data_IF_755102140016
#
_entry.id   IF_755102140016
#
_cell.length_a   1.000
_cell.length_b   1.000
_cell.length_c   1.000
_cell.angle_alpha   90.00
_cell.angle_beta   90.00
_cell.angle_gamma   90.00
#
_symmetry.space_group_name_H-M   'P 1'
#
loop_
_entity.id
_entity.type
_entity.pdbx_description
1 polymer ?
#
# COMPACT_ATOMS: atom_id res chain seq x y z
N UNK A 1 -23.50 -31.56 17.83
CA UNK A 1 -22.77 -30.46 19.37
C UNK A 1 -23.44 -28.72 18.57
N UNK A 2 -24.04 -28.26 18.74
CA UNK A 2 -24.21 -26.80 18.66
C UNK A 2 -23.53 -25.79 19.61
N UNK A 3 -22.86 -25.03 18.20
CA UNK A 3 -21.89 -24.14 19.06
C UNK A 3 -22.14 -22.51 18.51
N UNK A 4 -22.68 -21.75 19.70
CA UNK A 4 -23.10 -20.30 19.46
C UNK A 4 -21.25 -19.56 19.18
N UNK A 5 -22.05 -18.65 18.37
CA UNK A 5 -20.39 -17.90 17.91
C UNK A 5 -20.99 -16.79 18.31
N UNK A 6 -20.68 -15.74 19.01
CA UNK A 6 -21.01 -14.22 18.73
C UNK A 6 -20.15 -13.17 17.89
N UNK A 7 -19.90 -12.93 16.77
CA UNK A 7 -18.86 -11.87 15.72
C UNK A 7 -19.43 -10.45 15.96
N UNK A 8 -18.02 -10.13 16.70
CA UNK A 8 -18.12 -8.45 17.31
C UNK A 8 -18.81 -7.87 15.97
N UNK A 9 -19.24 -6.80 15.88
CA UNK A 9 -20.29 -6.48 15.21
C UNK A 9 -20.77 -4.78 16.14
N UNK A 10 -20.98 -3.90 15.37
CA UNK A 10 -21.73 -2.69 15.90
C UNK A 10 -23.48 -2.71 15.29
N UNK A 11 -24.15 -3.87 16.51
CA UNK A 11 -25.29 -3.67 16.47
C UNK A 11 -26.19 -4.28 17.53
N UNK A 12 -26.84 -3.54 18.29
CA UNK A 12 -27.12 -4.09 19.75
C UNK A 12 -28.34 -5.50 19.69
N UNK A 13 -29.10 -5.63 18.49
CA UNK A 13 -29.97 -6.95 18.04
C UNK A 13 -28.82 -8.12 17.91
N UNK A 14 -29.05 -8.59 18.89
CA UNK A 14 -28.20 -10.55 18.04
C UNK A 14 -29.17 -10.85 16.62
N UNK A 15 -29.38 -10.38 15.84
CA UNK A 15 -29.80 -11.39 14.88
C UNK A 15 -28.98 -12.08 14.03
N UNK A 16 -29.03 -12.92 14.10
CA UNK A 16 -28.36 -14.35 13.35
C UNK A 16 -28.31 -13.64 11.82
N UNK A 17 -27.24 -13.34 11.01
CA UNK A 17 -27.06 -12.95 10.15
C UNK A 17 -26.85 -13.96 8.85
N UNK A 18 -26.66 -15.44 9.22
CA UNK A 18 -26.70 -15.88 8.19
C UNK A 18 -28.00 -17.47 8.64
N UNK A 19 -28.97 -17.91 8.06
CA UNK A 19 -29.66 -18.65 8.14
C UNK A 19 -28.64 -19.98 8.15
N UNK A 20 -29.41 -21.28 8.96
CA UNK A 20 -29.12 -22.25 9.37
C UNK A 20 -27.95 -22.92 7.59
N UNK A 21 -27.11 -22.58 7.71
CA UNK A 21 -26.69 -23.32 6.84
C UNK A 21 -26.23 -25.10 7.28
N UNK A 22 -26.93 -26.13 7.15
CA UNK A 22 -26.41 -27.15 7.57
C UNK A 22 -25.16 -27.98 6.45
N UNK A 23 -24.34 -27.66 5.92
CA UNK A 23 -23.50 -28.03 5.33
C UNK A 23 -22.41 -28.89 6.22
N UNK A 24 -22.43 -29.66 7.08
CA UNK A 24 -21.86 -31.34 7.67
C UNK A 24 -21.81 -31.09 8.50
N UNK A 25 -22.80 -31.47 9.75
CA UNK A 25 -23.01 -31.90 11.28
C UNK A 25 -22.23 -31.03 12.24
N UNK A 26 -21.80 -30.33 11.61
CA UNK A 26 -21.40 -28.94 12.26
C UNK A 26 -22.67 -27.83 12.59
N UNK A 27 -23.58 -27.32 13.37
CA UNK A 27 -24.84 -26.88 13.69
C UNK A 27 -23.76 -25.42 14.67
N UNK A 28 -23.49 -24.22 14.09
CA UNK A 28 -22.79 -22.77 13.86
C UNK A 28 -24.19 -22.11 13.76
N UNK A 29 -24.12 -21.32 14.86
CA UNK A 29 -25.00 -20.03 14.83
C UNK A 29 -24.14 -18.87 14.93
N UNK A 30 -23.58 -18.44 14.12
CA UNK A 30 -23.50 -17.35 14.26
C UNK A 30 -24.42 -15.83 14.76
N UNK A 31 -24.18 -14.85 15.81
CA UNK A 31 -24.62 -13.69 16.14
C UNK A 31 -23.75 -12.93 16.03
N UNK A 32 -24.43 -11.58 15.20
CA UNK A 32 -23.52 -10.29 14.88
C UNK A 32 -24.28 -9.56 16.10
N UNK A 33 -22.82 -8.92 17.24
CA UNK A 33 -23.72 -8.13 18.55
C UNK A 33 -22.13 -7.41 18.69
N UNK A 34 -22.48 -6.64 19.31
CA UNK A 34 -21.41 -5.42 20.75
C UNK A 34 -20.88 -6.33 21.73
N UNK A 35 -21.45 -7.88 21.74
CA UNK A 35 -20.98 -8.32 23.15
C UNK A 35 -20.14 -9.50 22.82
N UNK A 36 -19.76 -9.79 21.11
CA UNK A 36 -19.14 -10.34 20.14
C UNK A 36 -17.32 -9.62 20.68
N UNK A 37 -17.51 -7.83 20.61
CA UNK A 37 -16.21 -7.24 20.82
C UNK A 37 -15.19 -6.98 22.01
N UNK A 38 -13.91 -7.14 22.23
CA UNK A 38 -13.19 -7.16 23.22
C UNK A 38 -13.60 -5.47 23.77
N UNK A 39 -13.69 -6.19 25.21
CA UNK A 39 -13.96 -4.49 26.50
C UNK A 39 -13.27 -3.54 26.39
N UNK A 40 -11.94 -3.75 25.84
CA UNK A 40 -11.29 -2.47 25.24
C UNK A 40 -11.89 -1.49 24.13
N UNK A 41 -12.79 -1.69 23.43
CA UNK A 41 -13.56 -1.49 22.75
C UNK A 41 -15.05 -0.18 23.51
N UNK A 42 -14.85 1.12 23.34
CA UNK A 42 -16.13 1.47 24.07
C UNK A 42 -17.63 1.44 23.34
N UNK A 43 -18.33 0.99 24.06
CA UNK A 43 -20.00 1.17 23.54
C UNK A 43 -20.03 2.57 24.07
N UNK A 44 -20.52 3.40 23.01
CA UNK A 44 -21.53 4.92 23.54
C UNK A 44 -22.93 5.54 22.97
N UNK A 45 -23.56 5.65 23.42
CA UNK A 45 -25.06 6.12 22.67
C UNK A 45 -25.10 4.40 21.99
N UNK A 46 -25.17 3.43 22.76
CA UNK A 46 -25.51 2.43 22.46
C UNK A 46 -25.02 2.08 21.01
N UNK A 47 -23.83 2.27 20.51
CA UNK A 47 -23.46 1.75 19.37
C UNK A 47 -21.56 1.79 19.34
N UNK A 48 -20.77 0.34 19.14
CA UNK A 48 -20.06 0.58 19.56
C UNK A 48 -19.02 1.63 18.72
N UNK A 49 -18.12 2.05 19.36
CA UNK A 49 -16.62 3.29 19.02
C UNK A 49 -18.16 4.43 18.46
N UNK A 50 -18.82 4.67 19.16
CA UNK A 50 -19.87 5.79 19.34
C UNK A 50 -20.68 5.82 17.77
N UNK A 51 -20.84 4.53 17.05
CA UNK A 51 -20.97 4.39 15.71
C UNK A 51 -20.72 5.46 14.61
N UNK A 52 -19.34 5.73 15.13
CA UNK A 52 -18.24 6.58 14.06
C UNK A 52 -17.17 5.89 14.09
N UNK A 53 -16.89 4.58 13.64
CA UNK A 53 -15.74 3.92 13.80
C UNK A 53 -16.09 2.53 13.64
N UNK A 54 -14.85 1.63 13.96
CA UNK A 54 -14.70 0.30 13.76
C UNK A 54 -13.93 -0.51 14.96
N UNK A 55 -14.53 -0.85 15.96
CA UNK A 55 -13.71 -2.23 16.56
C UNK A 55 -12.62 -2.71 16.26
N UNK A 56 -11.38 -2.70 16.19
CA UNK A 56 -10.16 -4.20 15.37
C UNK A 56 -9.11 -4.12 16.36
N UNK A 57 -8.49 -5.17 16.62
CA UNK A 57 -6.88 -5.59 17.21
C UNK A 57 -6.01 -4.55 16.57
N UNK A 58 -5.35 -3.89 17.06
CA UNK A 58 -4.06 -3.03 16.83
C UNK A 58 -3.19 -4.03 17.45
N UNK A 59 -1.82 -4.06 16.34
CA UNK A 59 -1.00 -5.32 16.62
C UNK A 59 0.21 -4.76 16.76
N UNK A 60 0.28 -3.06 16.71
CA UNK A 60 1.48 -2.49 16.90
C UNK A 60 1.73 -2.34 18.79
N UNK A 61 0.27 -1.93 19.50
CA UNK A 61 0.22 -1.18 20.89
C UNK A 61 -0.74 -3.15 21.34
N UNK A 62 -1.14 -4.05 20.66
CA UNK A 62 -1.18 -5.27 21.50
C UNK A 62 -2.69 -4.88 22.20
N UNK A 63 -3.43 -4.69 21.57
CA UNK A 63 -4.64 -4.19 22.21
C UNK A 63 -6.03 -4.10 21.07
N UNK A 64 -7.13 -3.94 21.20
CA UNK A 64 -8.74 -3.33 20.89
C UNK A 64 -9.00 -1.61 20.80
N UNK A 65 -9.20 -1.38 19.75
CA UNK A 65 -9.20 0.02 19.59
C UNK A 65 -10.27 0.40 18.74
N UNK A 66 -10.73 1.37 19.22
CA UNK A 66 -11.60 2.05 17.68
C UNK A 66 -10.66 2.64 17.03
N UNK A 67 -10.84 2.62 15.65
CA UNK A 67 -10.53 2.98 14.37
C UNK A 67 -11.90 4.02 14.06
N UNK A 68 -11.19 5.67 14.09
CA UNK A 68 -12.58 6.30 13.98
C UNK A 68 -12.63 6.93 12.61
N UNK A 69 -13.83 7.13 12.31
CA UNK A 69 -13.99 7.73 10.83
C UNK A 69 -13.52 8.90 10.85
N UNK A 70 -13.82 9.87 9.26
CA UNK A 70 -13.35 10.62 9.57
C UNK A 70 -13.95 11.97 9.60
N UNK A 71 -13.33 12.73 10.64
CA UNK A 71 -13.71 14.01 11.43
C UNK A 71 -14.36 13.44 12.89
N UNK A 72 -13.87 12.10 13.76
CA UNK A 72 -13.98 12.21 15.06
C UNK A 72 -12.71 11.30 15.61
N UNK A 73 -12.67 11.74 16.65
CA UNK A 73 -11.37 11.59 17.58
C UNK A 73 -11.42 11.09 18.69
N UNK A 74 -10.88 10.91 19.69
CA UNK A 74 -11.47 10.42 20.99
C UNK A 74 -11.42 9.16 21.09
N UNK A 75 -11.19 7.90 22.47
CA UNK A 75 -11.04 6.74 23.05
C UNK A 75 -12.01 5.94 21.96
N UNK A 76 -13.83 6.25 22.26
CA UNK A 76 -14.68 5.89 21.45
C UNK A 76 -14.92 6.72 20.05
N UNK A 77 -14.31 7.43 19.20
CA UNK A 77 -14.70 8.25 18.54
C UNK A 77 -16.07 9.24 18.70
N UNK A 78 -15.92 9.39 19.47
CA UNK A 78 -17.23 10.24 21.00
C UNK A 78 -16.62 11.72 20.74
N UNK A 79 -15.48 12.10 20.01
CA UNK A 79 -15.32 13.71 19.75
C UNK A 79 -15.33 14.11 18.32
N UNK A 80 -16.24 15.33 18.03
CA UNK A 80 -15.93 15.36 16.44
C UNK A 80 -15.06 16.51 16.91
N UNK A 81 -14.13 16.38 15.28
CA UNK A 81 -13.17 17.16 15.04
C UNK A 81 -13.66 19.01 14.52
N UNK A 82 -13.84 19.56 15.33
CA UNK A 82 -15.41 20.93 14.61
C UNK A 82 -13.66 21.96 14.17
N UNK A 83 -13.73 21.54 12.79
CA UNK A 83 -12.75 22.50 12.01
C UNK A 83 -12.33 23.67 12.79
N UNK A 84 -11.22 23.02 13.26
CA UNK A 84 -9.78 23.53 13.56
C UNK A 84 -8.65 22.55 12.66
N UNK A 85 -8.03 23.56 11.83
CA UNK A 85 -7.38 23.75 10.66
C UNK A 85 -6.87 22.68 11.07
N UNK A 86 -6.83 21.42 9.99
CA UNK A 86 -6.51 20.19 10.22
C UNK A 86 -4.68 20.40 10.85
N UNK A 87 -4.57 19.86 12.21
CA UNK A 87 -3.31 20.11 12.45
C UNK A 87 -2.25 19.08 11.36
N UNK A 88 -0.97 19.87 10.90
CA UNK A 88 -0.49 18.82 10.23
C UNK A 88 0.00 17.32 10.50
N UNK A 89 -0.94 16.45 10.28
CA UNK A 89 -1.01 15.10 10.58
C UNK A 89 0.49 14.99 9.52
N UNK A 90 1.73 14.90 10.47
CA UNK A 90 3.18 13.92 9.99
C UNK A 90 2.38 12.70 9.66
N UNK A 91 2.08 12.23 8.36
CA UNK A 91 1.56 11.32 7.62
C UNK A 91 2.40 10.49 7.54
N UNK A 92 3.01 10.01 8.45
CA UNK A 92 3.95 8.43 8.96
C UNK A 92 2.89 7.38 8.48
N UNK A 93 1.42 7.68 7.83
CA UNK A 93 1.02 6.54 7.16
C UNK A 93 1.03 6.46 5.54
N UNK A 94 2.33 7.06 4.82
CA UNK A 94 2.70 6.59 4.33
C UNK A 94 2.70 4.97 4.35
N UNK A 95 1.44 3.94 3.91
CA UNK A 95 1.01 2.56 4.17
C UNK A 95 2.53 1.85 3.32
N UNK A 96 2.95 1.90 3.99
CA UNK A 96 4.36 0.79 3.67
C UNK A 96 4.71 -0.18 2.58
N UNK A 97 3.65 -0.46 1.78
CA UNK A 97 3.51 -0.80 0.29
C UNK A 97 3.94 0.31 -0.83
N UNK A 98 3.57 1.44 -0.79
CA UNK A 98 3.13 2.31 -2.01
C UNK A 98 5.03 3.16 -1.94
N UNK A 99 5.49 3.22 -0.86
CA UNK A 99 6.82 4.19 -0.77
C UNK A 99 7.84 3.29 -1.43
N UNK A 100 7.77 1.38 -1.25
CA UNK A 100 8.99 0.93 -1.27
C UNK A 100 9.03 0.63 -3.12
N UNK A 101 7.97 0.56 -3.85
CA UNK A 101 7.71 0.64 -5.08
C UNK A 101 8.23 1.73 -5.90
N UNK A 102 8.01 3.05 -5.35
CA UNK A 102 8.28 4.12 -6.18
C UNK A 102 9.95 4.18 -6.13
N UNK A 103 10.72 4.31 -5.16
CA UNK A 103 12.28 4.14 -4.65
C UNK A 103 12.41 2.89 -6.01
N UNK A 104 11.88 1.55 -6.03
CA UNK A 104 12.55 0.62 -7.02
C UNK A 104 12.19 1.35 -8.46
N UNK A 105 11.30 2.04 -9.01
CA UNK A 105 11.46 2.00 -9.89
C UNK A 105 11.72 3.51 -10.26
N UNK A 106 12.58 3.93 -9.13
CA UNK A 106 13.18 5.39 -9.32
C UNK A 106 14.91 4.73 -9.45
N UNK A 107 14.89 3.28 -8.67
CA UNK A 107 16.71 3.32 -8.94
C UNK A 107 16.56 2.62 -9.87
N UNK A 108 15.62 1.85 -10.44
CA UNK A 108 15.33 0.84 -11.80
C UNK A 108 15.49 2.22 -13.22
N UNK A 109 15.06 3.24 -13.11
CA UNK A 109 15.25 4.22 -14.19
C UNK A 109 16.25 5.24 -14.30
N UNK A 110 16.87 5.42 -13.05
CA UNK A 110 18.43 6.07 -12.73
C UNK A 110 19.50 5.03 -13.49
N UNK A 111 19.28 3.35 -12.95
CA UNK A 111 20.20 2.69 -13.87
C UNK A 111 20.26 2.41 -15.19
N UNK A 112 18.91 2.38 -15.52
CA UNK A 112 18.96 2.33 -17.22
C UNK A 112 19.82 3.49 -17.79
N UNK A 113 19.02 4.74 -17.41
CA UNK A 113 19.44 5.80 -17.77
C UNK A 113 20.87 6.07 -18.11
N UNK A 114 21.80 5.64 -16.52
CA UNK A 114 23.21 5.78 -16.32
C UNK A 114 23.89 4.63 -17.10
N UNK A 115 22.91 3.35 -17.76
CA UNK A 115 23.74 2.33 -18.32
C UNK A 115 23.31 3.20 -20.02
N UNK A 116 22.56 3.80 -20.49
CA UNK A 116 22.58 4.31 -21.81
C UNK A 116 23.33 5.43 -21.96
N UNK A 117 23.69 5.81 -21.50
CA UNK A 117 24.66 7.42 -21.16
C UNK A 117 25.73 6.53 -21.52
N UNK A 118 26.13 5.61 -20.79
CA UNK A 118 28.06 4.63 -20.66
C UNK A 118 27.81 4.55 -22.32
N UNK A 119 26.51 3.88 -22.55
CA UNK A 119 26.95 3.08 -23.89
C UNK A 119 27.12 3.96 -24.94
N UNK A 120 26.30 5.40 -25.04
CA UNK A 120 26.36 6.26 -25.68
C UNK A 120 27.87 6.98 -25.76
N UNK A 121 28.57 7.11 -24.52
CA UNK A 121 29.86 7.53 -24.67
C UNK A 121 30.87 6.52 -25.49
N UNK A 122 30.45 4.87 -25.15
CA UNK A 122 31.12 4.24 -25.56
C UNK A 122 31.07 3.58 -27.37
N UNK A 123 30.10 3.86 -27.08
CA UNK A 123 29.72 4.19 -28.58
C UNK A 123 30.21 5.49 -29.49
N UNK A 124 30.31 6.63 -29.56
CA UNK A 124 31.34 7.84 -29.37
C UNK A 124 32.91 7.51 -29.52
N UNK A 125 32.94 7.05 -28.56
CA UNK A 125 34.73 6.34 -28.72
C UNK A 125 34.86 5.57 -29.96
N UNK A 126 33.72 4.47 -30.61
CA UNK A 126 33.67 3.74 -31.58
C UNK A 126 33.91 4.16 -32.79
N UNK A 127 32.90 5.33 -33.03
CA UNK A 127 32.44 6.16 -34.16
C UNK A 127 34.29 6.90 -34.55
N UNK A 128 34.93 7.11 -33.33
CA UNK A 128 36.29 7.81 -33.93
C UNK A 128 37.28 6.36 -34.88
N UNK A 129 36.56 5.75 -34.05
CA UNK A 129 37.80 4.28 -34.59
C UNK A 129 37.62 4.28 -36.22
N UNK A 130 35.92 4.06 -36.22
CA UNK A 130 35.09 3.43 -37.49
C UNK A 130 35.53 4.70 -38.78
N UNK A 131 35.76 5.93 -38.55
CA UNK A 131 36.08 6.97 -39.51
C UNK A 131 37.19 7.04 -39.44
N UNK A 132 37.90 6.88 -38.94
CA UNK A 132 39.98 6.32 -39.05
C UNK A 132 39.51 5.69 -40.04
N UNK A 133 39.32 4.28 -39.92
CA UNK A 133 39.48 3.68 -41.13
C UNK A 133 39.56 3.82 -42.34
N UNK A 134 38.16 4.22 -42.79
CA UNK A 134 37.45 4.60 -44.01
C UNK A 134 38.72 5.79 -44.57
N UNK A 135 38.73 7.01 -43.50
CA UNK A 135 39.74 7.51 -44.01
C UNK A 135 41.10 7.31 -44.77
N UNK A 136 41.94 5.75 -44.31
CA UNK A 136 42.93 5.52 -44.47
C UNK A 136 42.68 4.18 -46.17
N UNK A 137 41.41 4.14 -46.31
CA UNK A 137 41.13 3.66 -47.71
C UNK A 137 41.02 4.40 -48.67
N UNK A 138 40.65 5.85 -48.50
CA UNK A 138 40.34 6.76 -49.24
C UNK A 138 41.72 7.64 -49.81
N UNK A 139 42.59 7.16 -48.69
CA UNK A 139 43.74 7.72 -49.43
C UNK A 139 44.83 6.25 -50.12
N UNK A 140 44.52 5.08 -49.88
CA UNK A 140 45.38 4.01 -50.62
C UNK A 140 44.27 3.87 -52.17
N UNK A 141 43.02 4.30 -52.30
CA UNK A 141 42.83 4.14 -53.07
C UNK A 141 43.37 5.80 -54.44
N UNK A 142 43.87 7.00 -53.96
CA UNK A 142 44.50 8.48 -54.39
C UNK A 142 45.40 7.98 -54.73
N UNK A 143 46.37 6.81 -53.79
CA UNK A 143 47.71 6.74 -54.07
C UNK A 143 48.18 5.28 -55.22
N UNK A 144 46.94 4.72 -55.87
CA UNK A 144 46.64 3.80 -56.61
C UNK A 144 46.71 4.50 -57.99
N UNK A 145 46.13 5.42 -58.33
CA UNK A 145 45.60 6.59 -59.09
C UNK A 145 47.04 7.21 -60.00
N UNK A 146 48.01 7.62 -59.22
CA UNK A 146 49.48 8.21 -60.04
C UNK A 146 50.33 7.44 -60.78
N UNK A 147 49.72 5.93 -60.74
CA UNK A 147 50.61 4.69 -61.59
C UNK A 147 49.76 4.41 -62.69
N UNK A 148 49.36 4.96 -63.57
CA UNK A 148 49.33 4.63 -65.35
C UNK A 148 49.26 6.45 -65.81
#
# INVERSE_FOLDING_TARGET
TLSLVFECANSATASPNKGYVATDCADQITVQSWYGCPLECPVAGRELCAGRGHCKYDTDIKQARCFCDMGFEGKGCEEATVAKKPPPVKSHLASSSMTVIIVILLVLSVFLACAMLYMKRQVEALQEDASNYMAFQDKAESSGSEVF
#
